data_IF_701796855430
#
_entry.id   IF_701796855430
#
_cell.length_a   1.000
_cell.length_b   1.000
_cell.length_c   1.000
_cell.angle_alpha   90.00
_cell.angle_beta   90.00
_cell.angle_gamma   90.00
#
_symmetry.space_group_name_H-M   'P 1'
#
loop_
_entity.id
_entity.type
_entity.pdbx_description
1 polymer ?
#
# COMPACT_ATOMS: atom_id res chain seq x y z
N UNK A 1 -56.53 41.28 -0.70
CA UNK A 1 -55.17 41.72 -0.06
C UNK A 1 -54.75 40.47 0.19
N UNK A 2 -53.61 40.22 0.10
CA UNK A 2 -52.67 39.23 0.83
C UNK A 2 -51.76 39.26 1.43
N UNK A 3 -51.49 38.56 2.34
CA UNK A 3 -50.09 39.14 3.03
C UNK A 3 -48.54 38.40 2.49
N UNK A 4 -47.79 38.64 1.83
CA UNK A 4 -46.30 38.58 1.12
C UNK A 4 -45.77 38.22 2.70
N UNK A 5 -46.06 36.43 2.56
CA UNK A 5 -45.07 35.88 3.61
C UNK A 5 -44.05 35.28 2.49
N UNK A 6 -42.81 36.85 2.75
CA UNK A 6 -41.89 36.14 2.25
C UNK A 6 -40.83 35.12 2.99
N UNK A 7 -40.30 33.99 2.38
CA UNK A 7 -39.73 33.50 3.47
C UNK A 7 -38.04 33.88 3.14
N UNK A 8 -37.59 34.14 4.64
CA UNK A 8 -36.27 35.05 4.82
C UNK A 8 -35.26 34.04 4.48
N UNK A 9 -34.69 33.50 3.84
CA UNK A 9 -33.38 32.81 3.63
C UNK A 9 -32.51 33.40 3.97
N UNK A 10 -32.33 32.75 5.19
CA UNK A 10 -30.69 32.78 5.96
C UNK A 10 -29.68 32.89 5.37
N UNK A 11 -28.91 33.76 4.93
CA UNK A 11 -27.43 33.19 4.41
C UNK A 11 -26.58 31.95 5.39
N UNK A 12 -26.67 30.72 4.91
CA UNK A 12 -25.68 29.91 5.48
C UNK A 12 -24.19 30.56 5.10
N UNK A 13 -23.73 30.95 5.38
CA UNK A 13 -22.60 31.43 5.66
C UNK A 13 -22.18 30.30 6.50
N UNK A 14 -21.65 28.91 5.58
CA UNK A 14 -20.48 27.95 6.49
C UNK A 14 -19.55 28.22 6.11
N UNK A 15 -18.84 28.99 7.53
CA UNK A 15 -17.32 29.72 7.89
C UNK A 15 -16.70 28.48 7.76
N UNK A 16 -15.62 28.27 7.02
CA UNK A 16 -14.93 26.89 6.84
C UNK A 16 -14.53 27.16 8.54
N UNK A 17 -13.93 26.31 9.30
CA UNK A 17 -13.30 26.37 10.31
C UNK A 17 -11.95 26.86 10.06
N UNK A 18 -11.26 27.66 10.87
CA UNK A 18 -9.58 28.05 10.43
C UNK A 18 -8.59 26.72 10.55
N UNK A 19 -7.93 26.56 9.30
CA UNK A 19 -6.73 25.56 8.82
C UNK A 19 -6.21 25.54 10.54
N UNK A 20 -6.20 23.92 10.66
CA UNK A 20 -5.03 23.78 12.02
C UNK A 20 -4.11 24.68 12.74
N UNK A 21 -3.43 24.54 13.37
CA UNK A 21 -2.17 25.74 13.79
C UNK A 21 -1.31 24.24 13.23
N UNK A 22 -0.11 24.95 12.57
CA UNK A 22 1.30 23.66 11.67
C UNK A 22 2.37 23.77 13.23
N UNK A 23 2.31 22.84 13.19
CA UNK A 23 3.40 22.33 14.55
C UNK A 23 4.56 22.25 13.78
N UNK A 24 5.65 22.56 14.21
CA UNK A 24 6.92 22.55 13.99
C UNK A 24 7.65 20.99 13.85
N UNK A 25 8.31 20.31 13.31
CA UNK A 25 8.70 19.26 13.79
C UNK A 25 10.07 19.70 14.92
N UNK A 26 9.58 18.96 15.75
CA UNK A 26 10.65 18.98 16.93
C UNK A 26 11.69 18.01 17.23
N UNK A 27 11.25 16.94 16.46
CA UNK A 27 12.41 15.70 16.69
C UNK A 27 14.25 15.80 15.81
N UNK A 28 14.83 15.31 15.66
CA UNK A 28 16.33 15.39 15.47
C UNK A 28 15.90 15.44 13.87
N UNK A 29 16.31 15.76 13.29
CA UNK A 29 16.49 15.36 11.48
C UNK A 29 17.81 14.49 11.21
N UNK A 30 17.16 13.41 10.54
CA UNK A 30 17.43 12.50 10.08
C UNK A 30 17.63 11.24 10.11
N UNK A 31 18.01 9.75 10.07
CA UNK A 31 17.85 8.82 10.19
C UNK A 31 17.66 8.25 11.65
N UNK A 32 17.05 7.98 12.09
CA UNK A 32 16.37 7.29 13.41
C UNK A 32 17.15 5.97 13.70
N UNK A 33 17.56 5.22 12.77
CA UNK A 33 17.73 4.10 13.35
C UNK A 33 19.36 3.97 12.99
N UNK A 34 19.92 2.88 13.66
CA UNK A 34 21.27 2.65 13.52
C UNK A 34 21.40 2.16 11.78
N UNK A 35 22.36 2.55 11.51
CA UNK A 35 22.71 1.67 10.03
C UNK A 35 24.44 1.47 10.13
N UNK A 36 24.93 0.31 10.17
CA UNK A 36 26.32 -0.06 10.05
C UNK A 36 26.82 0.37 8.44
N UNK A 37 25.71 0.35 7.96
CA UNK A 37 26.53 0.54 6.46
C UNK A 37 26.14 1.88 5.52
N UNK A 38 25.47 2.27 4.32
CA UNK A 38 25.10 3.08 3.46
C UNK A 38 24.84 2.32 2.36
N UNK A 39 24.30 1.17 2.69
CA UNK A 39 23.71 0.54 1.14
C UNK A 39 22.92 0.14 0.98
N UNK A 40 21.66 0.42 -0.22
CA UNK A 40 20.60 0.64 -0.59
C UNK A 40 19.96 -0.69 -0.04
N UNK A 41 20.51 -1.32 0.15
CA UNK A 41 19.59 -2.97 0.55
C UNK A 41 19.37 -2.74 2.28
N UNK A 42 20.69 -2.18 2.66
CA UNK A 42 20.12 -1.96 4.41
C UNK A 42 19.26 -0.95 4.42
N UNK A 43 19.09 0.01 4.02
CA UNK A 43 17.91 0.90 3.95
C UNK A 43 16.20 0.20 3.50
N UNK A 44 16.31 -0.59 2.33
CA UNK A 44 15.12 -1.66 2.26
C UNK A 44 14.95 -2.24 3.58
N UNK A 45 15.82 -2.90 3.82
CA UNK A 45 15.60 -3.78 5.28
C UNK A 45 15.09 -3.52 6.52
N UNK A 46 15.12 -1.48 5.90
CA UNK A 46 14.46 -0.72 7.41
C UNK A 46 12.99 -0.83 7.27
N UNK A 47 12.64 -0.74 6.13
CA UNK A 47 11.42 -0.54 5.73
C UNK A 47 10.80 -2.28 5.56
N UNK A 48 11.28 -3.44 5.09
CA UNK A 48 11.25 -4.99 4.76
C UNK A 48 11.77 -5.54 5.74
N UNK A 49 11.46 -5.48 6.98
CA UNK A 49 12.81 -6.38 7.84
C UNK A 49 11.97 -8.25 7.71
N UNK A 50 12.90 -8.82 7.86
CA UNK A 50 12.86 -9.91 7.42
C UNK A 50 11.32 -10.86 8.57
N UNK A 51 11.43 -9.98 9.56
CA UNK A 51 9.72 -10.74 10.17
C UNK A 51 8.44 -10.28 9.64
N UNK A 52 8.46 -8.55 9.18
CA UNK A 52 7.78 -8.73 7.88
C UNK A 52 7.43 -9.25 6.26
N UNK A 53 8.47 -9.35 6.19
CA UNK A 53 8.80 -10.42 4.71
C UNK A 53 8.24 -11.82 5.33
N UNK A 54 8.48 -13.00 6.10
CA UNK A 54 8.13 -14.09 6.40
C UNK A 54 6.51 -14.03 7.47
N UNK A 55 6.23 -12.89 7.48
CA UNK A 55 4.66 -12.83 7.80
C UNK A 55 3.45 -12.61 7.01
N UNK A 56 3.88 -11.73 5.42
CA UNK A 56 3.85 -11.72 4.25
C UNK A 56 3.66 -13.11 3.90
N UNK A 57 4.71 -13.71 3.22
CA UNK A 57 4.71 -15.07 2.87
C UNK A 57 3.86 -16.41 3.53
N UNK A 58 4.08 -16.16 5.00
CA UNK A 58 2.75 -17.05 5.86
C UNK A 58 1.43 -16.40 5.28
N UNK A 59 1.27 -15.32 5.20
CA UNK A 59 -0.14 -15.19 5.20
C UNK A 59 -0.65 -15.42 3.75
N UNK A 60 0.34 -15.38 2.78
CA UNK A 60 -0.09 -15.41 1.02
C UNK A 60 -0.53 -16.73 1.05
N UNK A 61 0.43 -17.46 1.75
CA UNK A 61 0.43 -19.09 1.80
C UNK A 61 -1.29 -19.60 2.34
N UNK A 62 -1.51 -19.53 3.87
CA UNK A 62 -2.57 -19.20 4.40
C UNK A 62 -4.25 -18.90 2.95
N UNK A 63 -3.91 -18.10 2.39
CA UNK A 63 -4.47 -17.51 2.11
C UNK A 63 -5.10 -18.52 0.50
N UNK A 64 -3.20 -18.43 0.11
CA UNK A 64 -3.89 -19.77 -1.30
C UNK A 64 -4.42 -21.26 -0.79
N UNK A 65 -4.06 -21.18 0.47
CA UNK A 65 -4.69 -23.00 0.53
C UNK A 65 -5.92 -22.79 1.31
N UNK A 66 -6.50 -21.64 1.89
CA UNK A 66 -8.24 -21.08 1.88
C UNK A 66 -8.88 -21.22 0.74
N UNK A 67 -8.08 -20.53 -0.30
CA UNK A 67 -8.93 -20.37 -1.67
C UNK A 67 -9.08 -21.74 -2.62
N UNK A 68 -8.26 -22.55 -2.49
CA UNK A 68 -8.10 -24.14 -2.55
C UNK A 68 -9.27 -24.88 -2.42
N UNK A 69 -9.37 -25.00 -1.25
CA UNK A 69 -10.26 -25.70 -0.34
C UNK A 69 -11.17 -25.38 -0.39
N UNK A 70 -11.97 -23.74 -0.64
CA UNK A 70 -13.27 -23.38 -0.88
C UNK A 70 -13.54 -23.09 -2.31
N UNK A 71 -12.97 -23.42 -2.73
CA UNK A 71 -12.71 -22.83 -4.34
C UNK A 71 -13.48 -23.97 -5.69
N UNK A 72 -14.42 -24.42 -6.04
CA UNK A 72 -14.60 -25.43 -7.23
C UNK A 72 -13.71 -25.60 -8.14
N UNK A 73 -12.23 -25.80 -7.95
CA UNK A 73 -11.51 -25.49 -9.21
C UNK A 73 -11.28 -26.95 -10.12
N UNK A 74 -11.18 -26.58 -11.23
CA UNK A 74 -10.84 -28.15 -11.96
C UNK A 74 -9.64 -27.76 -12.20
N UNK A 75 -9.28 -29.75 -12.27
CA UNK A 75 -7.91 -30.21 -12.01
C UNK A 75 -6.54 -29.98 -13.18
N UNK A 76 -7.45 -28.71 -14.12
CA UNK A 76 -5.86 -28.38 -14.81
C UNK A 76 -6.09 -26.44 -14.30
N UNK A 77 -6.62 -26.15 -13.37
CA UNK A 77 -6.35 -24.77 -12.94
C UNK A 77 -4.84 -24.55 -12.13
N UNK A 78 -4.35 -23.60 -12.83
CA UNK A 78 -2.88 -23.21 -11.89
C UNK A 78 -3.12 -23.30 -10.26
N UNK A 79 -3.61 -22.48 -9.84
CA UNK A 79 -4.43 -22.73 -8.30
C UNK A 79 -4.23 -23.89 -7.68
N UNK A 80 -4.52 -25.18 -8.34
CA UNK A 80 -4.36 -26.32 -8.36
C UNK A 80 -2.71 -27.09 -8.08
N UNK A 81 -2.39 -26.31 -8.57
CA UNK A 81 -0.80 -26.42 -8.87
C UNK A 81 0.03 -25.29 -8.01
N UNK A 82 -0.54 -24.51 -6.83
CA UNK A 82 -0.02 -23.35 -6.30
C UNK A 82 1.27 -24.57 -5.38
N UNK A 83 1.80 -23.39 -5.47
CA UNK A 83 3.69 -23.62 -4.43
C UNK A 83 3.82 -22.74 -3.37
N UNK A 84 4.08 -22.88 -2.06
CA UNK A 84 4.42 -22.16 -0.74
C UNK A 84 5.25 -21.10 -1.28
N UNK A 85 5.37 -19.79 -1.40
CA UNK A 85 5.69 -18.92 -1.30
C UNK A 85 6.85 -18.46 -0.32
N UNK A 86 8.07 -18.40 -0.33
CA UNK A 86 9.01 -18.14 0.71
C UNK A 86 9.47 -16.55 1.03
N UNK A 87 9.99 -16.41 2.08
CA UNK A 87 10.61 -14.94 2.27
C UNK A 87 11.47 -14.50 0.77
N UNK A 88 12.48 -15.42 0.25
CA UNK A 88 13.57 -14.72 -0.23
C UNK A 88 12.44 -14.72 -2.15
N UNK A 89 11.60 -15.30 -2.09
CA UNK A 89 10.41 -15.33 -3.33
C UNK A 89 10.02 -13.88 -3.11
N UNK A 90 9.34 -13.76 -1.87
CA UNK A 90 8.75 -12.41 -1.55
C UNK A 90 10.01 -11.16 -1.86
N UNK A 91 10.99 -11.17 -1.51
CA UNK A 91 12.59 -10.07 -1.80
C UNK A 91 12.50 -10.08 -3.29
N UNK A 92 12.38 -10.94 -4.21
CA UNK A 92 13.07 -11.27 -5.36
C UNK A 92 11.54 -9.83 -6.15
N UNK A 93 10.02 -10.81 -5.73
CA UNK A 93 8.88 -10.22 -6.33
C UNK A 93 8.94 -8.23 -5.72
N UNK A 94 9.20 -7.87 -4.61
CA UNK A 94 9.45 -6.56 -4.37
C UNK A 94 10.44 -5.84 -4.86
N UNK A 95 11.94 -6.59 -5.73
CA UNK A 95 12.62 -5.96 -6.11
C UNK A 95 12.25 -5.52 -7.34
N UNK A 96 11.31 -6.80 -8.15
CA UNK A 96 10.67 -6.71 -9.47
C UNK A 96 9.61 -5.71 -9.53
N UNK A 97 8.89 -5.03 -8.30
CA UNK A 97 8.11 -4.14 -8.13
C UNK A 97 8.49 -3.12 -8.16
N UNK A 98 9.75 -2.96 -7.71
CA UNK A 98 10.17 -1.23 -7.30
C UNK A 98 11.34 -1.25 -8.57
N UNK A 99 11.54 -1.94 -9.58
CA UNK A 99 12.12 -2.09 -10.93
C UNK A 99 10.86 -1.60 -11.52
N UNK A 100 9.66 -1.78 -11.64
CA UNK A 100 8.55 -1.48 -12.75
C UNK A 100 8.33 0.28 -12.33
N UNK A 101 8.51 0.48 -10.87
CA UNK A 101 8.50 2.07 -10.56
C UNK A 101 9.43 3.06 -11.33
N UNK A 102 10.73 2.40 -10.93
CA UNK A 102 11.79 3.37 -11.98
C UNK A 102 12.33 3.34 -13.22
N UNK A 103 11.94 1.93 -13.57
CA UNK A 103 11.64 1.47 -15.13
C UNK A 103 10.74 2.41 -15.95
N UNK A 104 10.04 3.79 -16.14
CA UNK A 104 9.26 3.81 -17.20
C UNK A 104 9.08 3.09 -18.37
N UNK A 105 8.36 2.26 -18.89
CA UNK A 105 7.88 1.55 -20.17
C UNK A 105 7.40 2.42 -20.77
N UNK A 106 7.40 2.60 -22.39
CA UNK A 106 6.77 3.27 -22.86
C UNK A 106 5.38 2.55 -22.93
N UNK A 107 4.38 3.42 -23.41
CA UNK A 107 2.95 2.79 -23.27
C UNK A 107 2.94 1.82 -24.86
N UNK A 108 2.80 0.74 -25.16
CA UNK A 108 2.99 0.19 -26.21
C UNK A 108 1.64 0.16 -26.40
N UNK A 109 1.18 0.93 -27.50
CA UNK A 109 -0.29 1.01 -28.15
C UNK A 109 -0.51 -0.43 -28.84
N UNK A 110 -1.17 -0.99 -28.37
CA UNK A 110 -1.82 -2.38 -28.86
C UNK A 110 -1.93 -1.89 -30.47
N UNK A 111 -1.66 -3.10 -31.18
CA UNK A 111 -2.06 -3.41 -32.61
C UNK A 111 -3.44 -3.67 -32.82
#
# INVERSE_FOLDING_TARGET
>A
MLPENGVKLIPTTYRHPPPPPKFPFTGTPGLNKHMYGSSPLEFFSIFMPDDIVSYIATETNRYAEDFIEKTHLTPSSKEQQWKEVGSSELRVFFAIILLQGIIRKPLKKWY
#
